data_IF_398890909988
#
_entry.id   IF_398890909988
#
_cell.length_a   1.000
_cell.length_b   1.000
_cell.length_c   1.000
_cell.angle_alpha   90.00
_cell.angle_beta   90.00
_cell.angle_gamma   90.00
#
_symmetry.space_group_name_H-M   'P 1'
#
loop_
_entity.id
_entity.type
_entity.pdbx_description
1 polymer ?
#
# COMPACT_ATOMS: atom_id res chain seq x y z
N UNK A 1 -12.47 -8.47 -2.72
CA UNK A 1 -11.33 -8.43 -1.48
C UNK A 1 -10.25 -9.41 -1.67
N UNK A 2 -10.67 -11.59 -1.95
CA UNK A 2 -9.40 -11.84 -2.07
C UNK A 2 -8.30 -11.92 -3.65
N UNK A 3 -8.85 -11.09 -4.29
CA UNK A 3 -8.33 -10.26 -5.65
C UNK A 3 -6.85 -9.00 -5.15
N UNK A 4 -7.80 -8.31 -4.29
CA UNK A 4 -6.58 -7.09 -3.32
C UNK A 4 -5.67 -7.91 -2.88
N UNK A 5 -5.89 -8.80 -2.12
CA UNK A 5 -4.91 -9.77 -1.53
C UNK A 5 -4.01 -10.65 -1.98
N UNK A 6 -4.49 -11.19 -3.25
CA UNK A 6 -3.73 -11.90 -3.98
C UNK A 6 -2.97 -10.69 -4.86
N UNK A 7 -2.96 -9.72 -5.30
CA UNK A 7 -2.55 -9.35 -5.76
C UNK A 7 -1.44 -8.26 -5.72
N UNK A 8 -1.82 -7.86 -3.88
CA UNK A 8 -1.12 -7.39 -2.35
C UNK A 8 0.37 -8.13 -2.38
N UNK A 9 -0.15 -9.59 -1.72
CA UNK A 9 0.30 -10.61 -1.71
C UNK A 9 1.63 -10.40 -2.31
N UNK A 10 1.23 -11.06 -3.52
CA UNK A 10 2.11 -11.02 -4.93
C UNK A 10 3.33 -9.76 -5.37
N UNK A 11 3.06 -8.76 -5.08
CA UNK A 11 3.61 -7.68 -4.98
C UNK A 11 4.51 -8.20 -3.89
N UNK A 12 4.13 -7.77 -2.49
CA UNK A 12 4.87 -7.67 -1.39
C UNK A 12 5.96 -8.54 -1.16
N UNK A 13 5.69 -9.88 -1.41
CA UNK A 13 6.61 -11.01 -1.34
C UNK A 13 7.65 -10.97 -2.18
N UNK A 14 7.63 -10.89 -2.98
CA UNK A 14 8.71 -10.34 -4.28
C UNK A 14 9.67 -8.97 -3.88
N UNK A 15 9.18 -8.11 -3.20
CA UNK A 15 10.48 -7.30 -3.08
C UNK A 15 11.61 -7.46 -2.02
N UNK A 16 12.63 -6.99 -2.89
CA UNK A 16 13.76 -7.35 -2.01
C UNK A 16 13.85 -6.74 -0.95
N UNK A 17 14.49 -6.86 0.37
CA UNK A 17 14.60 -6.33 1.66
C UNK A 17 16.08 -6.20 1.85
N UNK A 18 17.61 -6.85 0.92
CA UNK A 18 18.58 -6.61 0.92
C UNK A 18 19.28 -4.99 0.58
N UNK A 19 18.63 -4.22 -0.06
CA UNK A 19 18.74 -2.72 0.06
C UNK A 19 17.12 -2.25 1.27
N UNK A 20 17.25 -0.94 1.65
CA UNK A 20 16.18 -0.39 1.34
C UNK A 20 16.57 1.34 0.69
N UNK A 21 15.06 1.32 0.31
CA UNK A 21 15.61 2.93 -0.15
C UNK A 21 15.53 4.07 1.03
N UNK A 22 16.58 4.70 0.43
CA UNK A 22 17.01 5.91 1.41
C UNK A 22 15.96 6.61 2.48
N UNK A 23 15.03 7.27 2.05
CA UNK A 23 13.77 7.12 2.45
C UNK A 23 13.30 7.01 4.15
N UNK A 24 13.26 5.44 4.23
CA UNK A 24 13.04 4.42 4.59
C UNK A 24 13.19 4.59 6.05
N UNK A 25 14.67 5.31 5.82
CA UNK A 25 15.27 5.90 7.51
C UNK A 25 14.98 6.76 8.09
N UNK A 26 14.21 7.79 7.11
CA UNK A 26 14.44 9.26 7.44
C UNK A 26 12.27 9.65 7.98
N UNK A 27 11.52 8.58 6.97
CA UNK A 27 10.61 8.68 7.30
C UNK A 27 9.89 8.16 9.32
N UNK A 28 8.88 9.15 9.08
CA UNK A 28 8.20 8.71 10.79
C UNK A 28 6.96 7.73 10.41
N UNK A 29 7.77 5.91 10.47
CA UNK A 29 6.43 5.36 10.30
C UNK A 29 5.19 5.47 11.04
N UNK A 30 5.11 6.29 12.63
CA UNK A 30 4.24 6.33 13.57
C UNK A 30 2.91 7.35 12.68
N UNK A 31 3.49 8.21 11.66
CA UNK A 31 2.11 8.85 11.69
C UNK A 31 1.43 8.19 10.91
N UNK A 32 -0.13 8.61 10.79
CA UNK A 32 -1.42 8.34 10.64
C UNK A 32 -1.41 8.16 9.33
N UNK A 33 -1.29 9.66 8.69
CA UNK A 33 -0.86 9.80 6.96
C UNK A 33 0.46 9.97 6.62
N UNK A 34 1.04 9.13 5.75
CA UNK A 34 2.35 9.36 4.95
C UNK A 34 2.25 9.85 3.39
N UNK A 35 2.54 11.29 2.58
CA UNK A 35 2.46 11.16 1.37
C UNK A 35 4.19 11.50 0.74
N UNK A 36 4.01 10.29 -0.13
CA UNK A 36 5.34 10.32 -0.80
C UNK A 36 5.24 10.94 -1.96
N UNK A 37 6.20 11.90 -1.94
CA UNK A 37 6.42 12.72 -3.26
C UNK A 37 7.41 12.42 -3.74
N UNK A 38 7.15 12.21 -5.44
CA UNK A 38 8.57 12.09 -6.20
C UNK A 38 8.18 12.02 -7.48
N UNK A 39 9.28 11.40 -8.64
CA UNK A 39 9.09 10.98 -9.76
C UNK A 39 8.90 10.11 -10.34
N UNK A 40 7.94 9.38 -11.62
CA UNK A 40 7.96 8.51 -11.92
C UNK A 40 9.76 7.70 -11.87
N UNK A 41 9.42 6.13 -11.69
CA UNK A 41 10.77 5.66 -11.35
C UNK A 41 11.88 5.39 -10.25
N UNK A 42 11.50 7.00 -9.35
CA UNK A 42 12.16 7.04 -8.45
C UNK A 42 12.58 6.15 -6.77
N UNK A 43 11.10 4.92 -7.20
CA UNK A 43 10.85 3.74 -6.19
C UNK A 43 9.99 4.03 -5.13
N UNK A 44 8.95 5.00 -5.15
CA UNK A 44 8.44 5.03 -4.02
C UNK A 44 7.36 3.73 -4.17
N UNK A 45 6.82 2.99 -4.50
CA UNK A 45 6.27 1.93 -4.71
C UNK A 45 7.45 0.88 -4.02
N UNK A 46 8.64 0.25 -4.19
CA UNK A 46 9.45 -0.12 -3.85
C UNK A 46 9.74 -0.10 -2.25
N UNK A 47 9.42 1.28 -1.86
CA UNK A 47 9.66 1.53 -0.30
C UNK A 47 8.51 1.24 -0.10
N UNK A 48 7.49 1.64 -0.12
CA UNK A 48 6.26 0.96 0.10
C UNK A 48 5.99 -0.49 0.26
N UNK A 49 6.04 -1.51 -0.52
CA UNK A 49 6.53 -2.61 -0.63
C UNK A 49 7.29 -3.45 0.32
N UNK A 50 8.44 -2.56 0.40
CA UNK A 50 8.92 -2.87 1.67
C UNK A 50 9.23 -2.67 3.17
N UNK A 51 8.18 -1.20 3.46
CA UNK A 51 7.32 -1.86 4.62
C UNK A 51 6.52 -2.42 4.65
N UNK A 52 5.56 -2.18 3.80
CA UNK A 52 4.16 -3.30 3.57
C UNK A 52 5.07 -5.12 4.40
N UNK A 53 5.83 -5.38 3.38
CA UNK A 53 6.52 -7.03 3.78
C UNK A 53 6.97 -7.24 5.25
N UNK A 54 7.85 -5.94 5.81
CA UNK A 54 8.42 -5.95 7.19
C UNK A 54 6.71 -5.84 8.43
N UNK A 55 5.70 -5.15 7.97
CA UNK A 55 4.89 -5.24 8.53
C UNK A 55 3.72 -6.74 8.73
N UNK A 56 3.83 -7.07 7.10
CA UNK A 56 3.21 -8.71 7.22
C UNK A 56 4.14 -9.89 7.68
N UNK A 57 5.41 -9.78 7.92
CA UNK A 57 6.28 -10.53 8.68
C UNK A 57 6.40 -10.86 10.03
N UNK A 58 5.35 -9.57 10.60
CA UNK A 58 5.31 -9.56 12.24
C UNK A 58 3.85 -9.67 12.24
N UNK A 59 2.60 -9.73 11.32
CA UNK A 59 1.62 -10.10 11.76
C UNK A 59 1.22 -10.28 9.92
N UNK A 60 0.47 -11.29 10.05
CA UNK A 60 -0.36 -12.08 8.47
C UNK A 60 -1.10 -10.56 8.71
N UNK A 61 -1.25 -10.65 6.64
CA UNK A 61 -2.38 -9.30 6.20
C UNK A 61 -2.73 -8.60 7.69
N UNK A 62 -1.08 -7.83 8.16
CA UNK A 62 -1.40 -6.37 8.80
C UNK A 62 -1.39 -5.42 7.60
N UNK A 63 -1.22 -5.39 6.17
CA UNK A 63 -0.83 -4.51 5.42
C UNK A 63 -1.17 -4.69 3.76
N UNK A 64 -1.64 -3.90 3.53
CA UNK A 64 -2.15 -4.20 2.34
C UNK A 64 -1.80 -2.94 1.33
N UNK A 65 -1.16 -3.07 0.00
CA UNK A 65 -0.87 -2.54 -0.93
C UNK A 65 -2.10 -2.67 -2.46
N UNK A 66 -2.16 -0.61 -2.68
CA UNK A 66 -3.45 -0.83 -3.46
C UNK A 66 -3.28 0.10 -4.52
N UNK A 67 -3.09 -0.43 -5.88
CA UNK A 67 -3.11 0.50 -6.78
C UNK A 67 -4.27 1.45 -7.34
N UNK A 68 -4.32 2.96 -7.13
CA UNK A 68 -6.04 3.40 -7.46
C UNK A 68 -5.94 3.66 -9.08
N UNK A 69 -5.36 3.07 -9.93
CA UNK A 69 -5.99 2.87 -11.24
C UNK A 69 -6.67 1.40 -11.28
N UNK A 70 -6.79 0.06 -10.65
CA UNK A 70 -7.25 -0.66 -10.25
C UNK A 70 -8.52 -0.70 -10.45
N UNK A 71 -9.47 -1.52 -11.66
CA UNK A 71 -11.24 -1.19 -12.14
C UNK A 71 -11.56 -1.22 -10.71
N UNK A 72 -11.32 -2.12 -9.41
CA UNK A 72 -11.97 -2.10 -8.63
C UNK A 72 -12.67 -1.04 -7.71
N UNK A 73 -11.70 0.34 -7.72
CA UNK A 73 -11.36 1.83 -7.32
C UNK A 73 -12.08 2.77 -8.20
N UNK A 74 -12.70 1.85 -9.74
CA UNK A 74 -14.03 2.59 -9.92
C UNK A 74 -15.12 2.72 -9.64
N UNK A 75 -15.57 1.73 -8.68
CA UNK A 75 -17.06 1.91 -8.37
C UNK A 75 -17.32 1.82 -6.52
N UNK A 76 -15.66 1.51 -6.26
CA UNK A 76 -15.35 1.57 -4.82
C UNK A 76 -14.99 3.15 -4.20
N UNK A 77 -14.71 3.34 -2.93
CA UNK A 77 -13.86 4.61 -2.61
C UNK A 77 -13.19 3.93 -1.71
N UNK A 78 -11.76 4.86 -1.59
CA UNK A 78 -11.14 3.94 -0.61
C UNK A 78 -11.14 3.84 0.64
N UNK A 79 -12.64 4.87 1.26
CA UNK A 79 -12.71 4.64 2.84
C UNK A 79 -13.73 2.79 2.61
N UNK A 80 -14.39 2.68 1.52
CA UNK A 80 -15.28 1.87 1.64
C UNK A 80 -14.60 0.36 1.65
N UNK A 81 -13.53 0.71 0.62
CA UNK A 81 -12.66 -0.82 0.76
C UNK A 81 -11.66 -1.11 2.44
N UNK A 82 -11.39 0.59 2.79
CA UNK A 82 -10.84 0.37 4.26
C UNK A 82 -11.54 -0.13 5.06
N UNK A 83 -12.85 0.45 5.36
CA UNK A 83 -13.76 -0.30 6.01
C UNK A 83 -13.98 -2.47 6.02
N UNK A 84 -13.89 -2.52 4.85
CA UNK A 84 -13.68 -3.73 4.79
C UNK A 84 -12.66 -4.76 5.05
N UNK A 85 -11.37 -4.00 4.98
CA UNK A 85 -9.84 -4.23 5.10
C UNK A 85 -10.32 -4.49 6.51
N UNK A 86 -10.58 -3.59 6.89
CA UNK A 86 -10.19 -3.96 8.81
C UNK A 86 -10.72 -5.39 9.30
N UNK A 87 -11.68 -5.54 8.31
CA UNK A 87 -12.47 -7.04 9.66
C UNK A 87 -11.55 -8.19 9.04
N UNK A 88 -10.56 -8.11 7.76
CA UNK A 88 -9.25 -9.47 7.47
C UNK A 88 -8.22 -8.73 8.67
N UNK A 89 -8.38 -7.60 9.29
CA UNK A 89 -7.45 -7.87 10.46
C UNK A 89 -6.17 -6.26 9.17
N UNK A 90 -6.54 -5.95 8.81
CA UNK A 90 -5.29 -4.98 7.88
C UNK A 90 -5.61 -3.80 8.64
N UNK A 91 -4.29 -3.38 9.14
CA UNK A 91 -3.69 -2.00 9.84
C UNK A 91 -3.28 -0.71 8.93
N UNK A 92 -2.98 -1.32 7.72
CA UNK A 92 -1.81 -0.64 6.99
C UNK A 92 -2.28 -0.07 5.50
N UNK A 93 -2.91 0.79 4.84
CA UNK A 93 -2.99 0.73 3.52
C UNK A 93 -1.83 1.55 2.81
N UNK A 94 -1.39 0.57 1.64
CA UNK A 94 -0.40 1.52 0.61
C UNK A 94 -0.90 1.52 -0.39
N UNK A 95 -1.51 3.06 -0.60
CA UNK A 95 -2.19 3.37 -1.83
C UNK A 95 -1.43 4.06 -3.23
N UNK A 96 -1.21 3.38 -3.98
CA UNK A 96 -0.13 3.96 -5.57
C UNK A 96 -0.97 4.87 -6.47
N UNK A 97 -0.72 5.10 -7.34
CA UNK A 97 -0.94 5.67 -9.06
C UNK A 97 -2.43 6.56 -7.96
N UNK A 98 -1.95 7.33 -6.90
CA UNK A 98 -3.24 8.43 -6.34
C UNK A 98 -3.89 9.45 -7.39
N UNK A 99 -2.95 9.96 -8.44
CA UNK A 99 -3.51 11.16 -9.19
C UNK A 99 -4.36 10.40 -10.11
N UNK A 100 -4.45 8.79 -10.40
CA UNK A 100 -5.72 8.65 -10.65
C UNK A 100 -6.78 8.12 -10.20
N UNK A 101 -6.81 8.36 -9.23
CA UNK A 101 -8.25 8.14 -8.24
C UNK A 101 -9.00 9.28 -8.71
N UNK A 102 -10.21 9.22 -9.16
CA UNK A 102 -11.35 9.97 -9.80
C UNK A 102 -12.12 10.92 -8.45
N UNK A 103 -12.60 12.02 -8.56
CA UNK A 103 -13.33 12.63 -7.57
C UNK A 103 -14.56 11.41 -7.03
N UNK A 104 -14.95 10.85 -6.11
CA UNK A 104 -16.27 10.61 -6.13
C UNK A 104 -17.22 11.29 -5.61
N UNK A 105 -18.50 10.71 -6.61
CA UNK A 105 -19.41 12.72 -6.05
C UNK A 105 -20.98 11.34 -5.16
#
# INVERSE_FOLDING_TARGET
MQEIFAYSNSLIENVNLDFKRYLYREINWNARLIEILGSRGVGKTTLMLQKAKLLNSEKSNQAVYISLDDKLMYSNSVVDVAEELIQYGVQHLFLDEVHKYPPKI
#
